data_IF_366741994953
#
_entry.id   IF_366741994953
#
_cell.length_a   1.000
_cell.length_b   1.000
_cell.length_c   1.000
_cell.angle_alpha   90.00
_cell.angle_beta   90.00
_cell.angle_gamma   90.00
#
_symmetry.space_group_name_H-M   'P 1'
#
loop_
_entity.id
_entity.type
_entity.pdbx_description
1 polymer ?
#
# COMPACT_ATOMS: atom_id res chain seq x y z
N UNK A 1 6.37 -28.92 4.36
CA UNK A 1 5.05 -27.88 4.10
C UNK A 1 5.17 -26.86 3.24
N UNK A 2 4.84 -27.53 1.69
CA UNK A 2 5.80 -26.86 0.75
C UNK A 2 3.96 -25.95 0.56
N UNK A 3 3.87 -24.63 0.35
CA UNK A 3 2.91 -23.77 0.40
C UNK A 3 2.58 -24.20 -1.44
N UNK A 4 2.08 -24.65 -2.54
CA UNK A 4 1.86 -24.29 -3.89
C UNK A 4 0.78 -23.05 -3.49
N UNK A 5 1.31 -22.35 -4.26
CA UNK A 5 0.38 -21.01 -4.86
C UNK A 5 0.53 -20.65 -6.08
N UNK A 6 -0.86 -20.89 -6.88
CA UNK A 6 -1.62 -21.60 -8.32
C UNK A 6 -0.87 -20.39 -9.48
N UNK A 7 -0.12 -21.09 -10.29
CA UNK A 7 0.07 -20.36 -11.68
C UNK A 7 -1.32 -19.72 -12.44
N UNK A 8 -1.78 -18.52 -12.40
CA UNK A 8 -2.73 -17.68 -13.46
C UNK A 8 -2.38 -16.04 -12.98
N UNK A 9 -1.37 -15.93 -14.04
CA UNK A 9 -0.95 -14.19 -14.25
C UNK A 9 0.04 -14.06 -13.87
N UNK A 10 1.26 -13.21 -13.91
CA UNK A 10 2.60 -13.09 -13.30
C UNK A 10 2.20 -11.63 -12.48
N UNK A 11 2.43 -12.12 -11.10
CA UNK A 11 2.16 -11.05 -10.18
C UNK A 11 3.18 -9.67 -10.29
N UNK A 12 2.92 -8.58 -11.12
CA UNK A 12 3.59 -7.40 -11.26
C UNK A 12 4.44 -7.31 -9.24
N UNK A 13 5.91 -7.71 -9.32
CA UNK A 13 6.44 -7.88 -8.78
C UNK A 13 7.64 -6.16 -8.45
N UNK A 14 7.51 -5.48 -9.67
CA UNK A 14 7.37 -4.40 -10.17
C UNK A 14 6.91 -3.14 -9.50
N UNK A 15 7.83 -1.98 -9.64
CA UNK A 15 7.53 -0.72 -9.56
C UNK A 15 5.91 -0.08 -9.66
N UNK A 16 5.19 0.63 -9.05
CA UNK A 16 3.97 1.16 -9.15
C UNK A 16 4.02 2.31 -10.34
N UNK A 17 3.35 2.49 -11.22
CA UNK A 17 3.10 3.04 -12.01
C UNK A 17 2.37 4.40 -11.73
N UNK A 18 2.04 5.53 -12.54
CA UNK A 18 0.84 6.80 -11.83
C UNK A 18 -0.19 6.33 -12.32
N UNK A 19 -1.07 5.20 -13.04
CA UNK A 19 -1.75 5.05 -13.40
C UNK A 19 -2.53 4.34 -12.91
N UNK A 20 -1.39 3.14 -12.05
CA UNK A 20 -2.00 2.02 -10.69
C UNK A 20 -2.34 3.25 -9.32
N UNK A 21 -1.66 3.82 -9.16
CA UNK A 21 -1.74 4.48 -8.12
C UNK A 21 -2.98 5.85 -8.55
N UNK A 22 -3.21 6.24 -9.09
CA UNK A 22 -4.50 7.00 -9.51
C UNK A 22 -5.89 5.85 -9.45
N UNK A 23 -5.42 4.90 -9.93
CA UNK A 23 -6.78 3.94 -9.80
C UNK A 23 -6.86 2.98 -7.89
N UNK A 24 -5.53 3.55 -7.21
CA UNK A 24 -5.81 3.12 -5.84
C UNK A 24 -6.72 4.08 -5.58
N UNK A 25 -6.08 5.29 -5.78
CA UNK A 25 -6.56 6.49 -5.33
C UNK A 25 -7.86 7.17 -5.07
N UNK A 26 -8.58 6.72 -6.79
CA UNK A 26 -9.79 7.00 -6.87
C UNK A 26 -10.94 5.98 -6.22
N UNK A 27 -10.50 4.93 -6.12
CA UNK A 27 -11.06 3.67 -5.16
C UNK A 27 -11.22 3.76 -3.99
N UNK A 28 -10.53 4.55 -3.21
CA UNK A 28 -10.52 4.58 -2.25
C UNK A 28 -11.27 5.93 -1.70
N UNK A 29 -11.07 6.48 -2.63
CA UNK A 29 -12.26 8.03 -2.35
C UNK A 29 -13.50 7.35 -2.59
N UNK A 30 -13.58 6.57 -3.55
CA UNK A 30 -14.97 6.03 -3.94
C UNK A 30 -15.76 5.00 -3.34
N UNK A 31 -14.58 3.97 -2.63
CA UNK A 31 -15.35 2.94 -1.22
C UNK A 31 -14.78 2.99 -0.32
N UNK A 32 -14.19 3.50 0.10
CA UNK A 32 -12.91 3.36 1.40
C UNK A 32 -12.13 2.17 1.19
N UNK A 33 -11.42 2.55 2.29
CA UNK A 33 -10.00 1.31 2.66
C UNK A 33 -10.54 -0.17 2.47
N UNK A 34 -11.92 -0.73 2.96
CA UNK A 34 -12.61 -1.62 3.11
C UNK A 34 -12.00 -3.08 1.87
N UNK A 35 -12.11 -2.48 1.29
CA UNK A 35 -12.69 -3.26 -0.49
C UNK A 35 -11.49 -3.51 -1.07
N UNK A 36 -10.17 -3.88 -0.33
CA UNK A 36 -8.78 -3.96 -1.38
C UNK A 36 -9.06 -5.44 -2.62
N UNK A 37 -9.66 -6.48 -2.39
CA UNK A 37 -10.04 -7.30 -3.47
C UNK A 37 -10.86 -6.84 -4.56
N UNK A 38 -11.61 -5.62 -4.59
CA UNK A 38 -12.16 -5.57 -5.80
C UNK A 38 -11.75 -4.39 -6.64
N UNK A 39 -10.53 -3.48 -6.16
CA UNK A 39 -9.76 -3.05 -7.07
C UNK A 39 -8.30 -4.05 -7.91
N UNK A 40 -8.11 -5.11 -6.87
CA UNK A 40 -7.30 -5.96 -7.69
C UNK A 40 -7.83 -6.64 -8.83
N UNK A 41 -9.24 -6.30 -9.20
CA UNK A 41 -9.61 -6.73 -10.24
C UNK A 41 -9.92 -5.60 -11.40
N UNK A 42 -9.76 -4.07 -11.18
CA UNK A 42 -9.26 -3.43 -11.49
C UNK A 42 -7.48 -3.19 -12.28
N UNK A 43 -6.88 -3.83 -11.55
CA UNK A 43 -5.33 -3.60 -11.59
C UNK A 43 -4.74 -4.87 -12.02
N UNK A 44 -4.93 -5.58 -13.34
CA UNK A 44 -3.98 -6.59 -13.45
C UNK A 44 -2.52 -6.80 -13.31
N UNK A 45 -3.00 -7.88 -12.59
CA UNK A 45 -1.39 -8.42 -11.73
C UNK A 45 -0.74 -7.76 -10.50
N UNK A 46 -1.40 -7.17 -10.16
CA UNK A 46 -1.65 -6.50 -8.24
C UNK A 46 -2.92 -7.10 -7.72
N UNK A 47 -2.35 -7.67 -6.21
CA UNK A 47 -3.19 -8.32 -5.54
C UNK A 47 -3.56 -7.25 -4.46
N UNK A 48 -5.24 -7.22 -3.70
CA UNK A 48 -5.68 -6.55 -2.93
C UNK A 48 -4.51 -6.09 -1.94
N UNK A 49 -3.35 -7.56 -1.22
CA UNK A 49 -2.63 -6.80 -0.07
C UNK A 49 -1.65 -5.89 -0.96
N UNK A 50 -1.35 -5.99 -1.97
CA UNK A 50 -0.22 -4.70 -2.59
C UNK A 50 -0.87 -3.73 -2.70
N UNK A 51 -2.10 -3.44 -3.34
CA UNK A 51 -2.73 -2.36 -3.16
C UNK A 51 -3.23 -1.84 -1.73
N UNK A 52 -3.76 -2.08 -0.68
CA UNK A 52 -3.33 -1.76 0.46
C UNK A 52 -2.19 -1.16 1.14
N UNK A 53 -1.52 -2.06 0.73
CA UNK A 53 0.37 -1.63 1.12
C UNK A 53 0.54 -0.23 0.67
N UNK A 54 0.55 -0.11 -0.98
CA UNK A 54 0.58 0.59 -1.48
C UNK A 54 0.00 2.23 -1.00
N UNK A 55 -1.53 1.70 -0.71
CA UNK A 55 -2.47 2.93 0.13
C UNK A 55 -1.54 3.39 1.51
N UNK A 56 -1.71 2.74 1.77
CA UNK A 56 -1.11 3.03 3.45
C UNK A 56 0.56 3.67 3.65
N UNK A 57 0.93 3.02 2.87
CA UNK A 57 2.90 3.28 2.72
C UNK A 57 2.70 5.00 1.79
N UNK A 58 2.51 4.93 0.86
CA UNK A 58 2.80 6.11 0.15
C UNK A 58 1.69 6.94 -0.84
N UNK A 59 0.30 6.49 -0.58
CA UNK A 59 -0.38 7.11 -1.22
C UNK A 59 -1.50 7.91 -0.35
N UNK A 60 -2.01 7.60 0.77
CA UNK A 60 -2.71 8.01 1.86
C UNK A 60 -2.13 9.23 2.37
N UNK A 61 -2.73 10.62 2.02
CA UNK A 61 -2.77 12.28 2.05
C UNK A 61 -2.36 12.42 3.82
N UNK A 62 -2.71 11.11 4.45
CA UNK A 62 -2.74 11.41 6.03
C UNK A 62 -1.42 11.02 6.14
N UNK A 63 -0.42 10.59 5.27
CA UNK A 63 0.91 9.85 6.00
C UNK A 63 1.65 11.36 5.85
N UNK A 64 2.30 11.97 6.63
CA UNK A 64 3.45 12.55 7.26
C UNK A 64 4.78 12.30 6.45
N UNK A 65 4.68 12.85 5.18
CA UNK A 65 6.08 13.24 4.26
C UNK A 65 7.48 13.90 4.77
N UNK A 66 6.73 14.70 5.81
CA UNK A 66 7.81 15.56 6.82
C UNK A 66 9.26 14.33 7.39
N UNK A 67 10.27 15.38 7.10
CA UNK A 67 11.16 14.43 8.16
C UNK A 67 10.99 14.60 9.85
N UNK A 68 11.53 13.41 10.54
CA UNK A 68 11.02 13.41 12.20
C UNK A 68 11.79 14.83 12.91
N UNK A 69 10.34 14.87 14.06
CA UNK A 69 10.80 16.17 14.78
C UNK A 69 11.68 15.87 15.22
N UNK A 70 12.55 16.32 16.00
CA UNK A 70 13.86 16.43 17.16
C UNK A 70 12.82 15.65 18.11
N UNK A 71 10.98 16.39 18.42
CA UNK A 71 11.11 15.83 19.43
C UNK A 71 10.26 14.58 19.39
N UNK A 72 9.46 14.25 18.42
CA UNK A 72 9.42 12.74 17.75
C UNK A 72 10.69 11.61 18.46
N UNK A 73 11.88 12.34 17.62
CA UNK A 73 13.21 11.54 17.46
C UNK A 73 13.72 10.84 18.81
N UNK A 74 13.35 12.39 20.25
CA UNK A 74 14.00 12.07 21.05
C UNK A 74 13.17 10.87 22.08
N UNK A 75 11.55 10.95 21.84
CA UNK A 75 10.48 9.90 22.17
C UNK A 75 10.98 8.73 22.09
N UNK A 76 11.12 8.11 20.67
CA UNK A 76 11.55 6.95 20.03
C UNK A 76 13.03 6.44 20.76
N UNK A 77 13.69 7.36 21.14
CA UNK A 77 15.34 7.39 22.34
C UNK A 77 14.85 6.94 23.40
N UNK A 78 14.16 7.68 24.36
CA UNK A 78 13.23 7.12 25.65
C UNK A 78 12.66 6.00 25.19
N UNK A 79 11.88 5.61 24.17
CA UNK A 79 11.26 4.14 24.90
C UNK A 79 11.91 2.84 24.44
N UNK A 80 13.27 3.21 24.01
CA UNK A 80 14.25 1.98 24.13
C UNK A 80 15.37 1.92 25.48
N UNK A 81 15.47 2.71 26.28
CA UNK A 81 15.95 2.35 27.77
C UNK A 81 14.86 1.75 28.36
#
# INVERSE_FOLDING_TARGET
MERKADLKGGFIKGQWTREEDEKVIQYVEKYGTKQWARIAQVLPGRKGKQCRERWHNHLNPDINKLSWTVEEDARLIEEME
#
